data_IF_697120279838
#
_entry.id   IF_697120279838
#
_cell.length_a   1.000
_cell.length_b   1.000
_cell.length_c   1.000
_cell.angle_alpha   90.00
_cell.angle_beta   90.00
_cell.angle_gamma   90.00
#
_symmetry.space_group_name_H-M   'P 1'
#
loop_
_entity.id
_entity.type
_entity.pdbx_description
1 polymer ?
#
# COMPACT_ATOMS: atom_id res chain seq x y z
N UNK A 1 17.25 11.71 15.86
CA UNK A 1 15.71 12.10 16.41
C UNK A 1 14.44 11.15 16.83
N UNK A 2 14.17 9.92 17.10
CA UNK A 2 13.39 8.84 16.68
C UNK A 2 11.72 9.42 17.01
N UNK A 3 10.87 9.56 16.78
CA UNK A 3 9.35 9.98 16.70
C UNK A 3 8.65 9.07 17.70
N UNK A 4 8.91 7.75 17.65
CA UNK A 4 8.18 6.90 18.57
C UNK A 4 8.40 7.10 19.90
N UNK A 5 9.90 7.23 20.33
CA UNK A 5 10.80 7.16 21.63
C UNK A 5 10.52 8.96 21.83
N UNK A 6 10.67 9.94 21.15
CA UNK A 6 10.84 11.29 21.51
C UNK A 6 9.62 12.17 21.69
N UNK A 7 8.77 11.64 20.93
CA UNK A 7 7.23 12.30 20.62
C UNK A 7 5.97 11.47 20.18
N UNK A 8 5.94 10.31 21.46
CA UNK A 8 4.83 9.80 21.28
C UNK A 8 3.34 10.01 21.01
N UNK A 9 3.08 11.54 21.52
CA UNK A 9 1.76 11.90 20.94
C UNK A 9 1.85 12.67 19.57
N UNK A 10 2.70 12.05 18.56
CA UNK A 10 2.42 12.25 17.22
C UNK A 10 1.73 11.05 16.83
N UNK A 11 2.19 9.81 17.49
CA UNK A 11 1.72 8.45 16.83
C UNK A 11 0.08 8.63 16.57
N UNK A 12 -0.44 8.87 16.87
CA UNK A 12 -1.97 8.97 16.66
C UNK A 12 -2.16 9.44 15.77
N UNK A 13 -2.08 10.75 15.18
CA UNK A 13 -2.14 11.61 13.59
C UNK A 13 -1.23 10.68 12.20
N UNK A 14 -0.48 10.23 12.87
CA UNK A 14 0.63 9.15 11.78
C UNK A 14 -0.21 8.04 11.60
N UNK A 15 -0.65 7.38 12.53
CA UNK A 15 -1.63 6.40 12.46
C UNK A 15 -2.93 6.66 11.59
N UNK A 16 -3.65 7.22 11.82
CA UNK A 16 -5.18 8.08 10.82
C UNK A 16 -4.41 8.33 9.43
N UNK A 17 -3.88 8.75 9.61
CA UNK A 17 -2.65 9.49 8.19
C UNK A 17 -2.66 8.00 7.56
N UNK A 18 -3.05 7.92 6.04
CA UNK A 18 -3.30 6.43 5.33
C UNK A 18 -2.12 7.07 4.25
N UNK A 19 -1.69 7.60 4.00
CA UNK A 19 -0.24 7.53 3.45
C UNK A 19 0.42 8.55 2.66
N UNK A 20 1.88 8.68 2.49
CA UNK A 20 1.99 9.98 1.43
C UNK A 20 3.02 10.81 2.18
N UNK A 21 3.18 12.07 2.77
CA UNK A 21 3.70 13.23 3.30
C UNK A 21 3.24 13.79 4.34
N UNK A 22 3.32 13.72 5.22
CA UNK A 22 3.01 14.27 6.29
C UNK A 22 3.93 15.40 7.09
N UNK A 23 4.25 16.56 6.50
CA UNK A 23 5.00 17.76 7.47
C UNK A 23 4.82 17.83 8.28
N UNK A 24 5.73 18.15 9.29
CA UNK A 24 5.47 18.64 10.77
C UNK A 24 6.24 19.67 11.12
N UNK A 25 6.07 20.44 12.32
CA UNK A 25 7.21 21.37 13.34
C UNK A 25 7.47 20.07 13.93
N UNK A 26 8.60 20.46 14.56
CA UNK A 26 9.17 19.31 15.60
C UNK A 26 8.46 20.56 16.42
N UNK A 27 8.38 18.98 17.49
CA UNK A 27 7.93 19.65 18.56
C UNK A 27 8.48 20.37 19.84
N UNK A 28 9.64 20.34 19.76
CA UNK A 28 10.84 21.21 19.99
C UNK A 28 10.42 22.72 19.32
N UNK A 29 10.81 22.69 18.40
CA UNK A 29 10.64 24.40 17.93
C UNK A 29 11.40 24.26 17.14
N UNK A 30 12.33 23.36 17.02
CA UNK A 30 14.22 23.68 16.44
C UNK A 30 14.30 23.14 14.61
N UNK A 31 13.07 22.54 14.17
CA UNK A 31 13.20 22.28 13.17
C UNK A 31 11.99 21.72 12.58
N UNK A 32 12.11 20.94 11.32
CA UNK A 32 10.97 20.28 10.76
C UNK A 32 11.60 19.05 10.39
N UNK A 33 9.94 17.90 10.77
CA UNK A 33 10.15 16.38 10.61
C UNK A 33 9.17 16.06 9.17
N UNK A 34 9.72 15.75 7.99
CA UNK A 34 9.05 14.81 7.00
C UNK A 34 8.54 13.58 7.11
N UNK A 35 7.49 13.07 7.67
CA UNK A 35 7.17 12.15 8.25
C UNK A 35 6.27 11.91 6.73
N UNK A 36 7.13 10.44 6.15
CA UNK A 36 6.82 9.98 5.04
C UNK A 36 5.89 8.25 5.12
N UNK A 37 4.82 8.52 4.66
CA UNK A 37 4.39 6.67 5.04
C UNK A 37 4.51 6.07 3.81
N UNK A 38 4.96 4.79 3.49
CA UNK A 38 5.08 4.67 2.58
C UNK A 38 5.24 2.79 2.26
N UNK A 39 5.04 2.17 0.88
CA UNK A 39 5.52 0.66 1.36
C UNK A 39 7.24 0.78 1.34
N UNK A 40 7.61 -0.50 1.71
CA UNK A 40 8.45 -1.23 2.12
C UNK A 40 9.73 -0.86 1.41
N UNK A 41 9.37 -1.41 -0.38
CA UNK A 41 9.83 -0.93 -1.43
C UNK A 41 10.67 0.74 -1.60
N UNK A 42 9.07 1.55 -1.26
CA UNK A 42 9.44 2.86 -1.17
C UNK A 42 10.86 3.17 -0.15
N UNK A 43 10.71 2.59 0.82
CA UNK A 43 11.11 3.06 2.10
C UNK A 43 13.13 2.67 1.74
N UNK A 44 13.08 1.20 1.44
CA UNK A 44 14.42 0.44 0.93
C UNK A 44 14.95 1.49 -0.14
N UNK A 45 14.49 1.61 -1.66
CA UNK A 45 14.85 2.70 -2.79
C UNK A 45 15.25 3.87 -2.18
N UNK A 46 14.59 4.67 -0.72
CA UNK A 46 15.29 5.88 -0.63
C UNK A 46 16.57 5.37 0.05
N UNK A 47 16.36 4.71 0.96
CA UNK A 47 17.56 4.39 1.87
C UNK A 47 19.07 3.75 0.48
N UNK A 48 18.59 3.16 -0.17
CA UNK A 48 19.72 2.52 -0.99
C UNK A 48 20.16 4.03 -1.82
N UNK A 49 19.08 4.45 -2.81
CA UNK A 49 19.62 5.60 -3.17
C UNK A 49 20.34 6.80 -2.24
N UNK A 50 19.93 7.28 -1.34
CA UNK A 50 20.18 7.97 -0.11
C UNK A 50 20.16 9.67 -0.34
N UNK A 51 19.06 9.76 -1.30
CA UNK A 51 18.04 11.12 -1.52
C UNK A 51 16.76 10.46 -2.46
N UNK A 52 15.76 11.20 -2.28
CA UNK A 52 14.68 11.37 -2.81
C UNK A 52 14.35 12.50 -3.98
N UNK A 53 13.77 12.76 -4.80
CA UNK A 53 13.24 13.68 -5.60
C UNK A 53 11.82 14.15 -5.80
N UNK A 54 12.13 15.51 -5.50
CA UNK A 54 10.65 15.72 -5.33
C UNK A 54 10.09 16.74 -6.37
N UNK A 55 9.65 16.39 -7.88
CA UNK A 55 8.54 17.25 -8.74
C UNK A 55 7.82 18.09 -8.65
N UNK A 56 8.07 19.96 -8.96
CA UNK A 56 6.75 20.49 -9.53
C UNK A 56 5.92 20.29 -10.54
N UNK A 57 5.32 19.72 -10.78
CA UNK A 57 4.54 19.53 -11.93
C UNK A 57 3.64 20.19 -12.48
N UNK A 58 3.75 21.03 -13.46
CA UNK A 58 2.86 22.31 -13.51
C UNK A 58 1.93 21.86 -14.28
N UNK A 59 0.58 22.02 -14.44
CA UNK A 59 -0.60 21.37 -15.15
C UNK A 59 -1.36 22.75 -15.34
N UNK A 60 -2.37 22.17 -15.97
CA UNK A 60 -3.89 23.21 -16.30
C UNK A 60 -4.98 22.01 -15.47
N UNK A 61 -5.65 22.92 -14.83
CA UNK A 61 -7.34 22.21 -14.75
C UNK A 61 -8.30 23.22 -14.54
N UNK A 62 -9.15 22.87 -15.41
CA UNK A 62 -9.82 24.02 -15.38
C UNK A 62 -9.94 25.49 -16.21
N UNK A 63 -8.66 25.82 -17.06
CA UNK A 63 -8.24 27.23 -17.17
C UNK A 63 -6.95 27.57 -16.09
N UNK A 64 -7.40 27.29 -15.01
CA UNK A 64 -6.18 27.74 -13.63
C UNK A 64 -4.87 26.89 -14.08
N UNK A 65 -3.67 27.77 -14.10
CA UNK A 65 -2.65 27.01 -13.62
C UNK A 65 -2.37 26.37 -11.89
N UNK A 66 -1.87 24.82 -12.43
CA UNK A 66 -2.22 24.37 -10.44
C UNK A 66 -0.60 24.35 -11.12
N UNK A 67 0.29 23.44 -9.14
CA UNK A 67 1.20 22.90 -9.19
C UNK A 67 1.08 22.00 -8.85
N UNK A 68 0.94 20.45 -8.92
CA UNK A 68 1.09 18.97 -8.25
C UNK A 68 2.64 18.43 -7.11
N UNK A 69 2.69 17.90 -6.54
CA UNK A 69 4.26 17.15 -6.08
C UNK A 69 3.75 15.84 -6.60
N UNK A 70 5.03 15.76 -7.41
CA UNK A 70 5.69 14.21 -7.79
C UNK A 70 7.16 13.80 -7.02
N UNK A 71 6.80 12.94 -5.56
CA UNK A 71 7.94 12.08 -5.39
C UNK A 71 8.23 11.53 -5.72
N UNK A 72 9.74 10.81 -6.24
CA UNK A 72 10.19 10.01 -7.04
C UNK A 72 11.35 9.24 -6.00
N UNK A 73 11.14 7.76 -5.84
CA UNK A 73 12.15 7.11 -5.41
C UNK A 73 13.33 5.76 -6.10
N UNK A 74 14.20 6.47 -6.31
CA UNK A 74 14.28 5.56 -7.79
C UNK A 74 15.50 4.26 -7.35
N UNK A 75 14.78 3.15 -7.38
CA UNK A 75 14.95 1.87 -7.36
C UNK A 75 15.39 1.25 -9.41
N UNK A 76 14.87 1.76 -10.08
CA UNK A 76 15.19 2.31 -11.47
C UNK A 76 15.44 3.71 -11.51
N UNK A 77 16.62 3.92 -12.80
CA UNK A 77 17.03 5.19 -13.01
C UNK A 77 15.46 5.80 -14.02
N UNK A 78 14.72 5.18 -14.87
CA UNK A 78 14.14 5.66 -15.59
C UNK A 78 12.71 5.86 -15.36
N UNK A 79 12.35 4.57 -14.57
CA UNK A 79 11.33 4.13 -14.33
C UNK A 79 11.36 4.03 -12.46
N UNK A 80 11.20 5.15 -11.69
CA UNK A 80 11.49 5.23 -10.64
C UNK A 80 10.14 5.26 -9.66
N UNK A 81 10.07 4.54 -8.39
CA UNK A 81 8.92 4.15 -7.74
C UNK A 81 8.36 5.52 -7.43
N UNK A 82 7.09 6.11 -7.03
CA UNK A 82 6.61 7.05 -7.22
C UNK A 82 5.33 7.44 -6.36
N UNK A 83 5.31 8.72 -5.50
CA UNK A 83 4.54 8.85 -4.76
C UNK A 83 3.68 10.12 -5.61
N UNK A 84 1.99 10.61 -5.50
CA UNK A 84 1.58 11.67 -6.15
C UNK A 84 1.10 12.20 -4.69
N UNK A 85 1.58 13.34 -4.63
CA UNK A 85 1.19 14.83 -3.22
C UNK A 85 0.10 15.81 -3.94
N UNK A 86 -1.22 15.76 -3.65
CA UNK A 86 -1.66 17.02 -4.33
C UNK A 86 -1.44 18.12 -3.34
N UNK A 87 -0.97 19.31 -4.37
CA UNK A 87 -0.49 20.68 -3.23
C UNK A 87 -2.25 21.54 -3.53
N UNK A 88 -2.54 21.20 -2.43
CA UNK A 88 -3.88 22.02 -1.86
C UNK A 88 -3.76 23.38 -1.15
N UNK A 89 -4.90 24.38 -1.34
CA UNK A 89 -4.75 25.66 -0.67
C UNK A 89 -4.95 25.31 0.79
N UNK A 90 -3.89 24.35 1.37
CA UNK A 90 -4.30 24.10 2.71
C UNK A 90 -3.11 23.96 3.96
N UNK A 91 -2.91 23.85 5.21
CA UNK A 91 -2.07 24.08 6.37
C UNK A 91 -1.04 23.05 6.00
N UNK A 92 -1.29 21.68 4.99
CA UNK A 92 -0.69 20.72 5.33
C UNK A 92 0.67 21.24 3.93
N UNK A 93 -0.03 21.48 2.69
CA UNK A 93 0.79 22.35 1.40
C UNK A 93 2.10 23.60 2.67
N UNK A 94 1.49 24.30 3.09
CA UNK A 94 2.13 25.02 3.76
C UNK A 94 3.43 24.68 4.73
N UNK A 95 3.03 23.60 5.28
CA UNK A 95 3.82 22.90 6.06
C UNK A 95 4.70 22.22 5.66
N UNK A 96 4.39 21.36 4.35
CA UNK A 96 5.41 21.69 3.35
C UNK A 96 6.44 22.26 2.85
N UNK A 97 6.19 23.43 2.47
CA UNK A 97 7.05 24.29 2.10
C UNK A 97 7.67 24.83 3.03
N UNK A 98 7.45 25.14 3.76
CA UNK A 98 7.80 25.71 5.18
C UNK A 98 9.32 24.59 5.45
N UNK A 99 8.72 22.95 5.74
CA UNK A 99 9.89 21.81 5.66
C UNK A 99 10.66 22.20 4.81
N UNK A 100 10.38 22.40 3.65
CA UNK A 100 11.32 22.30 2.60
C UNK A 100 12.53 23.73 2.51
N UNK A 101 11.93 24.52 2.94
CA UNK A 101 12.50 25.95 3.24
C UNK A 101 13.81 25.50 4.83
N UNK A 102 13.57 24.60 5.41
CA UNK A 102 14.17 24.60 6.86
C UNK A 102 15.80 24.33 6.68
N UNK A 103 16.23 24.79 7.36
CA UNK A 103 17.90 24.32 7.77
C UNK A 103 17.89 23.33 8.20
N UNK A 104 16.93 22.95 9.21
CA UNK A 104 16.94 21.55 10.11
C UNK A 104 15.72 20.81 9.83
N UNK A 105 16.05 19.73 8.78
CA UNK A 105 15.11 18.86 8.68
C UNK A 105 15.42 17.30 8.71
N UNK A 106 14.10 16.76 9.42
CA UNK A 106 14.46 15.27 9.49
C UNK A 106 13.35 14.84 8.75
N UNK A 107 14.08 13.33 8.03
CA UNK A 107 12.99 12.26 7.50
C UNK A 107 12.61 11.43 8.19
N UNK A 108 11.67 11.16 8.30
CA UNK A 108 11.14 10.06 8.75
C UNK A 108 10.45 8.92 8.10
N UNK A 109 11.08 7.53 8.02
CA UNK A 109 10.15 6.68 7.05
C UNK A 109 9.71 5.67 8.00
N UNK A 110 8.04 5.93 7.59
CA UNK A 110 7.36 4.81 8.29
C UNK A 110 6.59 4.30 6.86
N UNK A 111 6.12 2.90 7.40
CA UNK A 111 5.37 1.40 6.76
C UNK A 111 3.73 2.36 6.75
N UNK A 112 3.31 1.30 6.09
CA UNK A 112 1.66 1.46 5.68
C UNK A 112 0.79 1.25 7.42
N UNK A 113 1.76 1.07 8.16
CA UNK A 113 1.43 0.30 9.35
C UNK A 113 1.66 0.82 10.84
N UNK A 114 2.01 2.24 10.18
CA UNK A 114 2.79 3.44 11.28
C UNK A 114 4.38 2.72 12.29
N UNK A 115 4.81 1.86 11.70
CA UNK A 115 6.15 1.24 12.05
C UNK A 115 7.62 2.08 11.79
N UNK A 116 7.72 2.77 12.55
CA UNK A 116 9.29 3.94 11.81
C UNK A 116 10.61 2.93 11.93
N UNK A 117 10.89 2.97 10.41
CA UNK A 117 11.75 2.52 9.74
C UNK A 117 13.29 3.02 9.71
N UNK A 118 13.10 4.30 9.47
CA UNK A 118 14.08 4.57 9.12
C UNK A 118 14.06 6.27 9.38
N UNK A 119 15.16 6.93 10.25
CA UNK A 119 15.20 8.50 10.26
C UNK A 119 16.38 9.05 9.89
N UNK A 120 16.86 10.23 8.86
CA UNK A 120 17.53 10.94 8.32
C UNK A 120 17.62 12.33 8.65
N UNK A 121 18.85 12.91 9.17
CA UNK A 121 19.18 14.18 9.28
C UNK A 121 19.34 14.56 7.74
N UNK A 122 18.16 15.36 6.98
CA UNK A 122 18.42 15.43 5.64
C UNK A 122 18.38 17.21 5.24
N UNK A 123 18.56 17.39 4.07
CA UNK A 123 18.82 18.84 3.47
C UNK A 123 18.14 19.08 2.03
N UNK A 124 16.86 20.01 2.36
CA UNK A 124 16.29 20.17 1.20
C UNK A 124 17.26 21.01 0.08
N UNK A 125 17.55 20.55 -1.08
CA UNK A 125 18.60 21.34 -2.59
C UNK A 125 17.01 21.73 -3.40
N UNK A 126 16.89 23.49 -3.20
CA UNK A 126 16.09 23.42 -4.38
C UNK A 126 16.32 24.77 -5.21
N UNK A 127 16.47 24.31 -6.58
CA UNK A 127 16.86 25.10 -7.69
C UNK A 127 16.08 26.53 -7.99
N UNK A 128 16.28 27.25 -7.97
CA UNK A 128 15.53 28.28 -8.39
C UNK A 128 14.22 28.47 -8.95
N UNK A 129 14.40 27.67 -10.39
CA UNK A 129 12.89 27.22 -10.61
C UNK A 129 11.92 26.89 -10.37
N UNK A 130 12.42 25.65 -9.12
CA UNK A 130 11.93 25.22 -8.48
C UNK A 130 11.46 26.19 -7.12
N UNK A 131 12.21 26.94 -6.66
CA UNK A 131 11.55 27.81 -5.50
C UNK A 131 10.67 29.15 -6.46
N UNK A 132 10.87 29.38 -7.47
CA UNK A 132 9.62 30.25 -8.19
C UNK A 132 8.45 29.31 -7.93
N UNK A 133 8.44 28.51 -8.55
CA UNK A 133 6.89 27.15 -7.79
C UNK A 133 6.32 26.85 -6.60
N UNK A 134 6.80 27.05 -5.49
CA UNK A 134 6.94 27.00 -4.23
C UNK A 134 6.10 28.33 -4.02
N UNK A 135 4.55 28.46 -3.94
CA UNK A 135 3.90 29.55 -4.20
C UNK A 135 2.24 29.44 -3.56
N UNK A 136 1.58 29.75 -3.03
CA UNK A 136 0.10 29.84 -3.19
C UNK A 136 -0.86 30.07 -4.00
N UNK A 137 -0.43 31.15 -4.77
CA UNK A 137 -0.97 31.29 -6.16
C UNK A 137 -0.83 29.96 -6.99
N UNK A 138 -0.24 28.63 -6.98
CA UNK A 138 0.09 27.75 -7.78
C UNK A 138 -0.93 26.67 -7.29
N UNK A 139 -1.49 26.69 -5.86
CA UNK A 139 -1.99 25.55 -5.14
C UNK A 139 -3.38 25.39 -5.73
N UNK A 140 -3.97 24.09 -5.84
CA UNK A 140 -5.60 24.23 -6.09
C UNK A 140 -6.70 24.21 -5.00
N UNK A 141 -7.34 24.99 -5.43
CA UNK A 141 -8.02 25.47 -4.50
C UNK A 141 -10.04 24.89 -3.76
N UNK A 142 -10.16 24.32 -5.28
CA UNK A 142 -11.35 23.65 -5.28
C UNK A 142 -10.95 21.95 -5.27
N UNK A 143 -11.79 21.42 -4.58
CA UNK A 143 -11.36 19.73 -3.88
C UNK A 143 -12.15 19.36 -4.88
N UNK A 144 -12.97 19.57 -5.60
CA UNK A 144 -14.05 18.52 -6.61
C UNK A 144 -13.03 18.51 -7.64
N UNK A 145 -12.24 19.15 -8.01
CA UNK A 145 -11.38 19.05 -9.15
C UNK A 145 -9.89 18.64 -8.82
N UNK A 146 -9.47 17.56 -7.54
CA UNK A 146 -8.43 16.69 -6.82
C UNK A 146 -8.51 15.18 -7.89
N UNK A 147 -9.53 14.91 -8.43
CA UNK A 147 -9.47 13.88 -9.18
C UNK A 147 -8.37 14.06 -10.41
N UNK A 148 -8.67 15.74 -11.08
CA UNK A 148 -8.23 15.77 -12.33
C UNK A 148 -6.89 16.39 -12.31
N UNK A 149 -6.34 16.72 -11.06
CA UNK A 149 -5.02 16.78 -10.83
C UNK A 149 -4.51 15.48 -10.81
N UNK A 150 -4.80 14.67 -9.64
CA UNK A 150 -4.12 13.59 -9.38
C UNK A 150 -4.07 12.85 -10.84
N UNK A 151 -4.56 12.66 -12.06
CA UNK A 151 -4.26 12.27 -13.24
C UNK A 151 -3.66 12.98 -13.96
N UNK A 152 -3.72 14.31 -13.85
CA UNK A 152 -2.54 14.92 -14.77
C UNK A 152 -0.89 14.73 -14.39
N UNK A 153 -0.49 14.53 -13.10
CA UNK A 153 0.26 14.69 -12.85
C UNK A 153 1.69 13.21 -13.28
N UNK A 154 0.81 12.21 -12.97
CA UNK A 154 1.88 10.93 -13.26
C UNK A 154 1.81 11.19 -15.12
N UNK A 155 0.56 11.66 -15.61
CA UNK A 155 1.27 11.77 -16.89
C UNK A 155 2.28 12.94 -17.54
N UNK A 156 2.21 14.06 -17.02
CA UNK A 156 2.83 14.95 -17.05
C UNK A 156 4.56 14.24 -16.90
N UNK A 157 4.73 13.48 -15.95
CA UNK A 157 6.03 12.78 -14.93
C UNK A 157 6.69 11.80 -15.78
N UNK A 158 5.37 11.39 -17.09
CA UNK A 158 5.92 10.25 -17.92
C UNK A 158 6.54 10.66 -19.18
N UNK A 159 6.39 12.54 -19.31
CA UNK A 159 7.14 13.28 -20.17
C UNK A 159 7.94 13.99 -20.15
N UNK A 160 8.82 13.41 -18.95
CA UNK A 160 9.80 14.61 -18.48
C UNK A 160 10.67 14.66 -19.07
N UNK A 161 11.83 15.62 -18.86
CA UNK A 161 13.03 15.96 -19.69
C UNK A 161 14.43 15.74 -18.76
N UNK A 162 15.14 15.94 -19.37
CA UNK A 162 16.46 16.03 -18.62
C UNK A 162 16.80 17.82 -17.54
N UNK A 163 15.72 18.52 -17.99
CA UNK A 163 15.50 19.57 -17.60
C UNK A 163 14.59 19.78 -16.38
N UNK A 164 13.86 18.61 -16.64
CA UNK A 164 12.91 18.68 -15.32
C UNK A 164 13.44 17.93 -14.01
N UNK A 165 14.38 17.02 -14.33
CA UNK A 165 15.30 16.24 -13.55
C UNK A 165 16.33 17.01 -12.74
N UNK A 166 16.93 18.17 -13.60
CA UNK A 166 17.65 19.21 -12.96
C UNK A 166 16.94 20.39 -12.24
N UNK A 167 15.63 20.35 -12.12
CA UNK A 167 15.00 21.18 -11.59
C UNK A 167 14.50 20.80 -9.86
N UNK A 168 14.09 19.27 -10.32
CA UNK A 168 13.46 18.84 -9.27
C UNK A 168 14.36 19.11 -7.95
N UNK A 169 13.43 19.39 -6.99
CA UNK A 169 13.85 19.19 -5.72
C UNK A 169 14.43 18.30 -4.82
N UNK A 170 15.62 18.03 -4.42
CA UNK A 170 16.70 17.00 -4.32
C UNK A 170 16.60 16.98 -2.40
N UNK A 171 16.30 16.12 -1.27
CA UNK A 171 16.18 15.65 -0.65
C UNK A 171 17.33 14.73 -0.56
N UNK A 172 18.21 15.35 0.39
CA UNK A 172 19.61 14.07 0.66
C UNK A 172 19.59 13.90 1.84
N UNK A 173 20.17 12.81 2.16
CA UNK A 173 20.10 11.91 3.85
C UNK A 173 21.51 11.94 3.68
N UNK A 174 22.01 12.80 4.92
CA UNK A 174 23.25 12.88 5.53
C UNK A 174 23.77 11.91 6.34
N UNK A 175 23.08 11.70 7.91
CA UNK A 175 23.09 11.17 8.32
C UNK A 175 21.81 10.01 8.94
N UNK A 176 22.25 9.13 8.72
CA UNK A 176 21.26 8.13 9.97
C UNK A 176 20.84 8.01 11.14
N UNK A 177 20.05 8.15 11.91
CA UNK A 177 19.97 8.26 13.20
C UNK A 177 20.09 7.11 14.20
N UNK A 178 19.86 5.96 13.42
CA UNK A 178 19.91 4.70 13.85
C UNK A 178 20.06 4.02 12.54
N UNK A 179 20.96 2.60 12.97
CA UNK A 179 21.02 1.77 11.75
C UNK A 179 19.90 0.65 11.25
N UNK A 180 19.45 -0.41 10.73
CA UNK A 180 18.89 -1.56 10.37
C UNK A 180 18.17 -1.65 11.45
N UNK A 181 16.75 -1.65 11.54
CA UNK A 181 16.34 -1.82 12.89
C UNK A 181 15.08 -2.82 12.29
N UNK A 182 14.85 -3.80 13.19
CA UNK A 182 13.81 -4.76 13.53
C UNK A 182 12.85 -5.16 14.73
N UNK A 183 11.91 -4.55 13.87
CA UNK A 183 10.54 -4.13 14.97
C UNK A 183 9.50 -5.56 15.12
N UNK A 184 9.67 -5.84 16.67
CA UNK A 184 8.62 -6.19 16.88
C UNK A 184 7.34 -6.03 18.02
N UNK A 185 6.37 -6.54 17.30
CA UNK A 185 5.04 -6.43 18.00
C UNK A 185 4.84 -7.30 19.22
N UNK A 186 4.81 -7.51 19.99
CA UNK A 186 4.04 -8.09 20.94
C UNK A 186 2.70 -7.76 21.54
N UNK A 187 2.00 -6.46 21.09
CA UNK A 187 0.63 -6.37 21.63
C UNK A 187 -0.38 -7.38 21.51
N UNK A 188 -1.14 -8.18 22.62
CA UNK A 188 -2.04 -9.64 22.75
C UNK A 188 -3.35 -8.57 21.69
N UNK A 189 -3.43 -7.18 21.86
CA UNK A 189 -4.79 -6.98 20.45
C UNK A 189 -4.68 -7.30 19.41
N UNK A 190 -3.04 -7.38 18.85
CA UNK A 190 -2.53 -7.35 17.24
C UNK A 190 -2.99 -8.90 16.93
N UNK A 191 -3.18 -9.67 17.42
CA UNK A 191 -2.72 -10.85 17.21
C UNK A 191 -3.94 -12.04 18.09
N UNK A 192 -5.30 -11.47 17.97
CA UNK A 192 -6.36 -12.34 18.56
C UNK A 192 -6.79 -13.08 17.65
N UNK A 193 -6.34 -13.13 16.33
CA UNK A 193 -6.91 -13.91 14.97
C UNK A 193 -6.24 -15.28 15.20
N UNK A 194 -7.00 -16.17 14.62
CA UNK A 194 -7.27 -17.76 14.88
C UNK A 194 -6.02 -17.87 14.04
N UNK A 195 -5.01 -18.79 14.50
CA UNK A 195 -3.13 -19.18 14.26
C UNK A 195 -2.46 -17.98 14.40
N UNK A 196 -2.75 -16.95 15.24
CA UNK A 196 -2.02 -15.90 16.04
C UNK A 196 -0.62 -16.33 16.45
N UNK A 197 0.43 -15.97 16.45
CA UNK A 197 1.68 -16.80 16.60
C UNK A 197 1.59 -16.27 18.77
N UNK A 198 0.70 -14.79 18.54
CA UNK A 198 0.74 -14.08 19.36
C UNK A 198 2.25 -13.03 19.59
N UNK A 199 3.02 -12.82 18.22
CA UNK A 199 4.03 -11.57 17.79
C UNK A 199 4.13 -11.75 16.55
N UNK A 200 4.50 -10.53 15.96
CA UNK A 200 4.91 -10.39 14.70
C UNK A 200 5.78 -9.86 14.37
N UNK A 201 7.13 -9.95 13.55
CA UNK A 201 8.04 -8.88 13.26
C UNK A 201 8.42 -8.66 11.68
N UNK A 202 8.72 -7.37 12.01
CA UNK A 202 9.10 -6.74 10.11
C UNK A 202 10.25 -6.19 10.80
N UNK A 203 10.76 -6.10 9.39
CA UNK A 203 12.25 -5.14 8.55
C UNK A 203 12.12 -4.82 7.20
N UNK A 204 12.75 -3.97 6.77
CA UNK A 204 12.31 -3.50 5.11
C UNK A 204 12.94 -4.66 4.55
N UNK A 205 14.27 -5.07 4.36
CA UNK A 205 14.92 -5.86 3.55
C UNK A 205 14.04 -7.58 4.16
N UNK A 206 14.33 -7.96 3.01
CA UNK A 206 13.20 -9.44 3.65
C UNK A 206 13.20 -10.21 2.40
N UNK A 207 14.51 -11.27 2.75
CA UNK A 207 14.62 -12.22 1.98
C UNK A 207 13.24 -13.77 1.87
N UNK A 208 12.73 -14.00 2.73
CA UNK A 208 11.54 -14.76 2.60
C UNK A 208 10.27 -14.05 2.99
N UNK A 209 9.17 -13.04 2.13
CA UNK A 209 8.53 -12.11 2.68
C UNK A 209 7.22 -12.81 2.57
N UNK A 210 7.24 -14.02 2.78
CA UNK A 210 5.40 -14.86 2.49
C UNK A 210 5.07 -14.34 3.90
N UNK A 211 5.59 -15.13 5.05
CA UNK A 211 4.86 -14.64 6.13
C UNK A 211 5.58 -13.33 6.88
N UNK A 212 6.08 -12.38 6.38
CA UNK A 212 5.70 -11.38 6.66
C UNK A 212 4.28 -10.48 6.09
N UNK A 213 4.35 -10.80 4.58
CA UNK A 213 3.37 -10.41 3.66
C UNK A 213 1.48 -11.06 4.63
N UNK A 214 1.74 -12.04 4.86
CA UNK A 214 0.59 -12.19 5.29
C UNK A 214 -0.21 -11.89 6.77
N UNK A 215 0.99 -11.30 7.98
CA UNK A 215 0.74 -11.12 8.34
C UNK A 215 0.62 -9.27 8.85
N UNK A 216 1.05 -8.85 7.69
CA UNK A 216 0.69 -7.61 6.97
C UNK A 216 -1.12 -7.31 6.45
N UNK A 217 -1.16 -8.14 5.53
CA UNK A 217 -2.30 -7.96 4.98
C UNK A 217 -3.06 -8.88 6.34
N UNK A 218 -3.41 -9.62 7.11
CA UNK A 218 -3.85 -9.56 8.49
C UNK A 218 -4.27 -8.56 9.21
N UNK A 219 -3.30 -7.59 9.42
CA UNK A 219 -3.22 -6.57 10.09
C UNK A 219 -4.33 -5.34 8.94
N UNK A 220 -4.33 -5.40 7.75
CA UNK A 220 -5.07 -4.45 7.03
C UNK A 220 -6.74 -5.11 7.03
N UNK A 221 -7.17 -6.06 7.24
CA UNK A 221 -8.45 -6.88 7.59
C UNK A 221 -8.88 -6.74 8.59
N UNK A 222 -7.99 -6.58 9.68
CA UNK A 222 -8.46 -6.35 10.96
C UNK A 222 -8.77 -4.76 11.06
N UNK A 223 -8.81 -4.02 10.29
CA UNK A 223 -9.30 -2.97 10.37
C UNK A 223 -10.55 -2.69 10.18
N UNK A 224 -11.62 -3.84 8.92
CA UNK A 224 -12.40 -3.72 8.55
C UNK A 224 -13.49 -5.02 9.03
N UNK A 225 -12.79 -6.25 9.64
CA UNK A 225 -13.44 -7.20 10.65
C UNK A 225 -12.63 -7.43 11.71
N UNK A 226 -14.08 -8.00 12.64
CA UNK A 226 -13.19 -8.39 14.13
C UNK A 226 -12.08 -9.60 13.42
N UNK A 227 -11.24 -9.84 14.90
CA UNK A 227 -9.88 -10.75 14.62
C UNK A 227 -10.66 -12.24 14.71
N UNK A 228 -11.58 -12.49 15.53
CA UNK A 228 -12.05 -14.03 15.75
C UNK A 228 -12.72 -14.66 14.38
N UNK A 229 -12.84 -13.47 13.13
CA UNK A 229 -13.27 -13.74 12.03
C UNK A 229 -12.44 -14.03 10.97
N UNK A 230 -11.38 -13.85 11.52
CA UNK A 230 -10.13 -13.99 10.43
C UNK A 230 -9.27 -15.46 11.28
N UNK A 231 -8.70 -16.51 9.85
CA UNK A 231 -7.93 -17.56 10.45
C UNK A 231 -6.99 -17.59 9.45
N UNK A 232 -5.68 -18.08 9.98
CA UNK A 232 -4.22 -17.72 8.98
C UNK A 232 -4.12 -18.96 8.98
N UNK A 233 -3.72 -19.35 7.85
CA UNK A 233 -3.10 -20.64 7.14
C UNK A 233 -3.77 -21.74 7.88
N UNK A 234 -5.23 -21.78 7.81
CA UNK A 234 -6.27 -22.85 8.05
C UNK A 234 -5.96 -24.26 6.85
N UNK A 235 -5.50 -25.60 7.86
CA UNK A 235 -5.04 -26.70 6.80
C UNK A 235 -6.16 -27.50 6.69
N UNK A 236 -6.47 -28.64 5.41
CA UNK A 236 -7.36 -29.20 4.99
C UNK A 236 -7.29 -30.31 6.31
N UNK A 237 -8.30 -31.22 6.37
CA UNK A 237 -8.44 -32.47 7.28
C UNK A 237 -7.66 -33.59 6.69
N UNK A 238 -7.98 -33.33 5.50
CA UNK A 238 -7.01 -34.96 4.91
C UNK A 238 -5.94 -35.18 4.44
N UNK A 239 -5.21 -33.94 4.05
CA UNK A 239 -3.41 -34.22 3.83
C UNK A 239 -2.96 -33.25 4.38
N UNK A 240 -3.11 -32.26 5.11
CA UNK A 240 -3.10 -31.49 5.86
C UNK A 240 -2.42 -30.02 5.26
N UNK A 241 -2.38 -29.77 3.55
CA UNK A 241 -2.31 -28.76 2.65
C UNK A 241 -3.21 -27.69 3.69
N UNK A 242 -2.41 -26.86 3.18
CA UNK A 242 -2.94 -25.36 3.21
C UNK A 242 -4.23 -25.25 2.03
N UNK A 243 -5.38 -24.43 2.99
CA UNK A 243 -7.02 -24.14 1.76
C UNK A 243 -6.30 -23.04 1.42
N UNK A 244 -5.70 -22.12 2.20
CA UNK A 244 -5.60 -21.01 1.57
C UNK A 244 -4.51 -20.21 2.54
N UNK A 245 -4.44 -18.96 2.47
CA UNK A 245 -2.60 -18.19 2.97
C UNK A 245 -4.29 -17.47 4.03
N UNK A 246 -5.14 -16.98 3.93
CA UNK A 246 -6.16 -16.39 5.22
C UNK A 246 -7.64 -16.49 4.49
N UNK A 247 -8.66 -17.16 5.45
CA UNK A 247 -10.00 -17.29 5.75
C UNK A 247 -10.32 -16.53 6.85
N UNK A 248 -11.64 -15.60 5.82
CA UNK A 248 -12.10 -14.55 6.99
C UNK A 248 -14.00 -15.17 7.15
N UNK A 249 -14.59 -15.53 7.71
CA UNK A 249 -15.73 -16.29 8.01
C UNK A 249 -16.57 -15.08 8.63
N UNK A 250 -17.59 -14.48 8.31
CA UNK A 250 -18.43 -13.20 8.29
C UNK A 250 -19.97 -13.89 8.63
N UNK A 251 -20.49 -12.88 9.16
CA UNK A 251 -22.45 -13.73 8.97
C UNK A 251 -22.61 -14.10 7.60
N UNK A 252 -22.66 -13.05 7.06
CA UNK A 252 -23.14 -13.48 5.30
C UNK A 252 -22.07 -13.78 4.33
N UNK A 253 -20.93 -13.42 4.83
CA UNK A 253 -19.70 -13.75 3.80
C UNK A 253 -18.86 -14.90 4.00
N UNK A 254 -17.63 -15.61 2.92
CA UNK A 254 -16.78 -16.14 3.38
C UNK A 254 -16.08 -15.64 2.50
N UNK A 255 -14.87 -15.16 2.87
CA UNK A 255 -13.14 -14.77 1.84
C UNK A 255 -12.52 -15.19 1.86
N UNK A 256 -11.91 -16.16 1.06
CA UNK A 256 -10.21 -16.14 0.69
C UNK A 256 -9.56 -15.77 0.00
N UNK A 257 -8.39 -15.48 1.03
CA UNK A 257 -7.78 -14.67 0.59
C UNK A 257 -6.41 -15.59 0.12
N UNK A 258 -5.63 -14.93 -0.60
CA UNK A 258 -4.63 -15.63 -1.43
C UNK A 258 -3.41 -14.35 -1.87
N UNK A 259 -2.48 -14.65 -0.82
CA UNK A 259 -0.90 -13.62 -0.91
C UNK A 259 0.12 -14.14 -1.74
N UNK A 260 0.60 -13.62 -2.62
CA UNK A 260 2.05 -13.55 -2.88
C UNK A 260 2.77 -12.29 -2.76
N UNK A 261 4.15 -12.41 -2.24
CA UNK A 261 5.26 -11.73 -2.35
C UNK A 261 6.30 -12.36 -3.28
N UNK A 262 6.77 -11.20 -3.25
CA UNK A 262 8.39 -11.44 -3.69
C UNK A 262 9.27 -10.50 -2.63
N UNK A 263 10.81 -11.15 -2.99
CA UNK A 263 11.64 -10.70 -2.24
C UNK A 263 11.81 -9.00 -1.81
N UNK A 264 12.13 -8.32 -0.66
CA UNK A 264 12.29 -7.47 -0.97
C UNK A 264 13.96 -6.71 -0.58
N UNK A 265 14.80 -6.98 -1.54
CA UNK A 265 16.28 -7.27 -1.93
C UNK A 265 17.03 -5.61 -2.62
N UNK A 266 18.07 -5.31 -2.37
CA UNK A 266 18.43 -4.59 -3.23
C UNK A 266 18.74 -5.02 -4.59
N UNK A 267 18.93 -6.50 -5.13
CA UNK A 267 19.25 -6.84 -6.41
C UNK A 267 17.65 -7.18 -6.36
N UNK A 268 16.76 -7.32 -6.51
CA UNK A 268 15.59 -7.16 -6.93
C UNK A 268 15.03 -5.69 -7.04
N UNK A 269 15.14 -4.72 -6.28
CA UNK A 269 14.75 -3.57 -6.35
C UNK A 269 15.65 -2.94 -7.59
N UNK A 270 16.99 -3.15 -8.30
CA UNK A 270 17.53 -2.75 -8.97
C UNK A 270 17.06 -3.86 -10.23
N UNK A 271 16.16 -4.63 -10.48
CA UNK A 271 15.92 -5.74 -11.81
C UNK A 271 14.87 -4.43 -12.65
N UNK A 272 14.97 -4.96 -14.27
CA UNK A 272 14.16 -3.80 -14.65
C UNK A 272 12.87 -4.18 -14.81
N UNK A 273 12.47 -3.34 -15.55
CA UNK A 273 11.03 -3.62 -15.11
C UNK A 273 10.01 -4.63 -15.76
N UNK A 274 10.47 -4.91 -17.24
CA UNK A 274 10.16 -6.19 -18.14
C UNK A 274 10.23 -7.38 -17.64
N UNK A 275 10.82 -7.65 -16.52
CA UNK A 275 11.27 -8.77 -15.24
C UNK A 275 10.45 -8.42 -13.86
N UNK A 276 10.34 -7.25 -13.61
CA UNK A 276 9.58 -7.07 -12.65
C UNK A 276 7.56 -7.30 -13.06
N UNK A 277 7.25 -6.97 -14.20
CA UNK A 277 6.13 -6.96 -14.44
C UNK A 277 5.68 -9.06 -14.92
N UNK A 278 7.08 -9.82 -15.38
CA UNK A 278 6.95 -10.95 -15.86
C UNK A 278 6.54 -11.76 -14.47
N UNK A 279 7.37 -10.85 -13.69
CA UNK A 279 7.22 -11.92 -12.56
C UNK A 279 5.83 -11.87 -11.52
N UNK A 280 5.47 -10.49 -12.25
CA UNK A 280 3.95 -10.34 -10.89
C UNK A 280 2.81 -10.91 -11.78
N UNK A 281 3.09 -11.42 -13.46
CA UNK A 281 2.11 -12.31 -14.18
C UNK A 281 1.95 -13.48 -13.80
N UNK A 282 4.08 -14.08 -13.52
CA UNK A 282 3.99 -15.44 -12.92
C UNK A 282 3.15 -15.77 -11.50
N UNK A 283 3.42 -14.89 -10.28
CA UNK A 283 2.95 -14.79 -9.34
C UNK A 283 1.13 -15.05 -9.43
N UNK A 284 0.46 -14.02 -9.69
CA UNK A 284 -1.28 -13.77 -10.21
C UNK A 284 -1.22 -15.14 -10.34
N UNK A 285 -0.80 -16.17 -11.89
CA UNK A 285 -1.22 -17.05 -12.15
C UNK A 285 -1.36 -18.02 -11.26
N UNK A 286 -0.04 -17.88 -10.08
CA UNK A 286 0.37 -19.13 -9.42
C UNK A 286 -1.11 -18.94 -8.12
N UNK A 287 -1.70 -17.95 -7.78
CA UNK A 287 -2.75 -17.17 -6.87
C UNK A 287 -3.73 -17.97 -7.63
N UNK A 288 -4.13 -17.44 -8.52
CA UNK A 288 -5.45 -18.32 -9.10
C UNK A 288 -5.01 -19.71 -9.55
N UNK A 289 -4.47 -20.41 -9.81
CA UNK A 289 -4.14 -22.02 -9.49
C UNK A 289 -4.88 -22.29 -7.80
N UNK A 290 -4.07 -21.51 -6.87
CA UNK A 290 -4.04 -21.70 -5.85
C UNK A 290 -5.50 -21.32 -5.00
N UNK A 291 -6.53 -20.42 -5.49
CA UNK A 291 -8.02 -20.13 -5.43
C UNK A 291 -8.43 -21.32 -6.13
N UNK A 292 -8.33 -21.97 -6.90
CA UNK A 292 -8.85 -22.78 -7.49
C UNK A 292 -9.28 -24.33 -6.93
N UNK A 293 -7.92 -24.46 -6.19
CA UNK A 293 -7.70 -25.45 -5.34
C UNK A 293 -8.27 -25.16 -4.31
N UNK A 294 -8.17 -24.00 -3.79
CA UNK A 294 -8.83 -23.81 -1.97
C UNK A 294 -10.54 -23.69 -2.51
N UNK A 295 -11.34 -23.56 -3.48
CA UNK A 295 -12.66 -23.08 -4.03
C UNK A 295 -12.45 -24.90 -4.10
N UNK A 296 -11.76 -25.69 -5.07
CA UNK A 296 -12.55 -26.89 -4.78
C UNK A 296 -12.26 -27.80 -3.49
N UNK A 297 -11.72 -27.47 -2.68
CA UNK A 297 -12.21 -27.46 -1.13
C UNK A 297 -13.37 -27.46 -0.61
N UNK A 298 -13.46 -26.31 -0.45
CA UNK A 298 -14.42 -25.67 0.32
C UNK A 298 -15.95 -25.55 -0.47
N UNK A 299 -15.83 -25.86 -1.74
CA UNK A 299 -16.84 -26.33 -2.75
C UNK A 299 -17.43 -27.49 -2.26
N UNK A 300 -16.75 -28.34 -1.54
CA UNK A 300 -17.44 -29.75 -1.23
C UNK A 300 -18.09 -30.15 0.23
N UNK A 301 -17.91 -28.83 1.08
CA UNK A 301 -18.77 -28.67 1.82
C UNK A 301 -20.11 -27.49 1.95
N UNK A 302 -21.26 -28.33 2.37
CA UNK A 302 -22.45 -27.58 2.19
C UNK A 302 -23.12 -26.78 3.60
N UNK A 303 -22.85 -27.29 4.55
CA UNK A 303 -22.90 -26.81 6.05
C UNK A 303 -22.03 -26.17 6.53
N UNK A 304 -20.95 -26.76 6.93
CA UNK A 304 -19.92 -26.84 7.78
C UNK A 304 -18.54 -27.18 7.21
N UNK A 305 -17.64 -26.05 7.12
CA UNK A 305 -16.33 -26.56 6.41
C UNK A 305 -15.26 -26.56 7.66
N UNK A 306 -14.72 -27.85 7.57
CA UNK A 306 -13.81 -28.38 8.42
C UNK A 306 -12.29 -27.96 8.29
N UNK A 307 -11.28 -27.90 9.40
CA UNK A 307 -9.90 -27.44 8.76
C UNK A 307 -9.02 -27.46 10.26
N UNK A 308 -7.91 -27.46 9.79
CA UNK A 308 -6.99 -27.23 11.59
C UNK A 308 -6.77 -26.22 11.27
N UNK A 309 -6.25 -25.81 12.72
CA UNK A 309 -5.48 -23.85 12.79
C UNK A 309 -4.55 -24.96 14.22
N UNK A 310 -3.21 -25.17 13.21
CA UNK A 310 -2.14 -25.97 14.17
C UNK A 310 -3.23 -26.84 14.31
N UNK A 311 -2.81 -27.85 15.26
CA UNK A 311 -3.51 -29.08 15.93
C UNK A 311 -4.81 -28.83 16.24
N UNK A 312 -5.32 -27.82 16.37
CA UNK A 312 -6.86 -27.52 16.64
C UNK A 312 -7.70 -27.82 15.64
N UNK A 313 -8.77 -28.36 15.75
CA UNK A 313 -9.85 -28.44 14.72
C UNK A 313 -11.09 -27.78 15.05
N UNK A 314 -11.34 -26.87 13.83
CA UNK A 314 -11.83 -25.76 13.87
C UNK A 314 -13.28 -26.32 12.94
N UNK A 315 -14.56 -25.53 13.20
CA UNK A 315 -15.81 -26.35 12.52
C UNK A 315 -16.24 -24.50 12.34
N UNK A 316 -16.58 -24.35 10.85
CA UNK A 316 -17.00 -22.77 10.82
C UNK A 316 -18.32 -22.66 9.69
N UNK A 317 -19.34 -22.80 10.77
CA UNK A 317 -20.53 -22.38 9.35
C UNK A 317 -20.35 -21.59 7.95
N UNK A 318 -20.70 -22.33 6.96
CA UNK A 318 -20.61 -22.08 6.00
C UNK A 318 -21.87 -21.68 4.51
N UNK A 319 -23.20 -22.50 5.58
CA UNK A 319 -24.69 -22.61 5.01
C UNK A 319 -24.62 -21.08 4.68
N UNK A 320 -25.03 -20.78 3.20
CA UNK A 320 -26.15 -19.67 3.27
C UNK A 320 -24.98 -18.32 2.99
N UNK A 321 -24.31 -18.46 3.08
CA UNK A 321 -22.74 -17.35 3.22
C UNK A 321 -22.21 -17.11 1.74
N UNK A 322 -22.24 -15.71 0.97
CA UNK A 322 -21.79 -15.64 -0.23
C UNK A 322 -20.24 -16.46 0.03
N UNK A 323 -19.42 -16.72 -1.25
CA UNK A 323 -18.12 -16.98 -0.93
C UNK A 323 -17.92 -16.02 -2.16
N UNK A 324 -16.20 -15.48 -1.48
CA UNK A 324 -15.78 -14.06 -2.66
C UNK A 324 -14.17 -14.50 -2.14
N UNK A 325 -13.14 -14.06 -3.19
CA UNK A 325 -11.76 -14.48 -3.36
C UNK A 325 -11.36 -12.86 -3.35
N UNK A 326 -9.84 -12.80 -2.56
CA UNK A 326 -9.24 -11.91 -2.86
C UNK A 326 -7.67 -12.33 -3.02
N UNK A 327 -7.02 -11.97 -3.93
CA UNK A 327 -5.84 -12.48 -4.71
C UNK A 327 -4.79 -10.84 -3.79
N UNK A 328 -3.70 -10.58 -3.40
CA UNK A 328 -2.92 -9.78 -2.90
C UNK A 328 -1.58 -10.31 -3.15
N UNK A 329 -1.15 -9.33 -4.27
CA UNK A 329 0.10 -9.21 -5.02
C UNK A 329 0.92 -8.47 -4.35
N UNK A 330 2.32 -8.62 -4.38
CA UNK A 330 3.15 -7.50 -4.36
C UNK A 330 3.26 -6.31 -5.03
N UNK A 331 2.57 -6.10 -5.96
CA UNK A 331 2.61 -5.01 -7.69
C UNK A 331 1.79 -5.51 -8.30
N UNK A 332 0.84 -4.54 -8.89
CA UNK A 332 -0.29 -4.05 -9.96
C UNK A 332 0.24 -3.30 -10.68
N UNK A 333 0.65 -3.02 -11.98
CA UNK A 333 0.77 -2.12 -12.47
C UNK A 333 -0.38 -1.52 -13.54
N UNK A 334 -0.01 -0.48 -13.39
CA UNK A 334 -1.40 0.43 -13.54
C UNK A 334 -2.28 0.35 -15.54
N UNK A 335 -0.96 0.04 -15.81
CA UNK A 335 -1.33 -0.29 -17.48
C UNK A 335 -1.49 -1.97 -17.62
N UNK A 336 -1.51 -2.68 -17.06
CA UNK A 336 -1.60 -3.98 -17.21
C UNK A 336 -3.16 -4.69 -16.90
N UNK A 337 -3.73 -4.07 -16.77
CA UNK A 337 -5.07 -4.35 -16.35
C UNK A 337 -5.75 -5.33 -17.10
N UNK A 338 -5.52 -4.77 -18.52
CA UNK A 338 -6.10 -5.79 -20.01
C UNK A 338 -5.04 -6.92 -19.51
N UNK A 339 -3.86 -7.25 -19.36
CA UNK A 339 -3.61 -8.58 -19.33
C UNK A 339 -3.69 -9.37 -18.28
N UNK A 340 -4.14 -8.61 -16.62
CA UNK A 340 -4.77 -9.74 -15.69
C UNK A 340 -6.14 -9.80 -15.72
N UNK A 341 -6.63 -8.66 -16.35
CA UNK A 341 -8.20 -9.24 -16.05
C UNK A 341 -8.76 -10.20 -16.43
N UNK A 342 -8.55 -10.89 -17.84
CA UNK A 342 -8.90 -12.32 -18.80
C UNK A 342 -8.89 -13.64 -17.65
N UNK A 343 -7.41 -13.88 -17.47
CA UNK A 343 -7.25 -14.93 -16.51
C UNK A 343 -8.56 -14.54 -15.24
N UNK A 344 -8.69 -13.55 -14.78
CA UNK A 344 -9.53 -13.64 -13.03
C UNK A 344 -11.16 -13.59 -13.35
N UNK A 345 -11.20 -13.20 -14.66
CA UNK A 345 -12.80 -13.20 -15.71
C UNK A 345 -12.86 -14.58 -15.93
N UNK A 346 -11.86 -15.47 -15.90
CA UNK A 346 -12.15 -16.97 -16.47
C UNK A 346 -12.46 -17.90 -15.89
N UNK A 347 -12.15 -17.33 -14.28
CA UNK A 347 -12.37 -18.19 -13.20
C UNK A 347 -13.41 -17.93 -12.19
N UNK A 348 -13.47 -16.72 -12.62
CA UNK A 348 -14.65 -16.34 -12.11
C UNK A 348 -16.11 -17.07 -12.39
N UNK A 349 -16.15 -16.75 -14.16
CA UNK A 349 -16.71 -18.01 -14.50
C UNK A 349 -17.06 -19.05 -14.27
N UNK A 350 -15.70 -19.87 -14.56
CA UNK A 350 -15.60 -21.17 -14.28
C UNK A 350 -16.02 -21.58 -12.72
N UNK A 351 -16.10 -20.71 -11.60
CA UNK A 351 -16.04 -21.67 -10.48
C UNK A 351 -17.84 -20.81 -10.00
N UNK A 352 -17.87 -19.94 -10.66
CA UNK A 352 -19.27 -19.31 -10.16
C UNK A 352 -18.91 -18.45 -8.87
N UNK A 353 -18.14 -18.10 -8.72
CA UNK A 353 -17.41 -16.90 -6.96
C UNK A 353 -16.63 -15.58 -7.88
N UNK A 354 -17.11 -14.32 -6.99
CA UNK A 354 -16.16 -13.38 -7.24
C UNK A 354 -14.93 -13.35 -6.99
N UNK A 355 -14.08 -12.95 -7.69
CA UNK A 355 -12.75 -12.78 -7.38
C UNK A 355 -11.99 -11.35 -7.59
N UNK A 356 -10.91 -10.47 -6.68
CA UNK A 356 -10.64 -9.33 -7.33
C UNK A 356 -9.07 -9.53 -7.09
N UNK A 357 -8.47 -9.48 -7.69
CA UNK A 357 -7.25 -8.96 -7.40
C UNK A 357 -6.55 -7.56 -7.07
N UNK A 358 -5.79 -7.48 -5.53
CA UNK A 358 -4.82 -5.98 -6.02
C UNK A 358 -3.69 -6.36 -5.50
N UNK A 359 -2.80 -4.61 -5.47
CA UNK A 359 -1.83 -4.92 -5.06
C UNK A 359 -2.20 -5.00 -3.05
N UNK A 360 -0.63 -5.01 -2.69
CA UNK A 360 -0.58 -4.74 -1.55
C UNK A 360 -0.82 -3.41 -1.07
N UNK A 361 -0.69 -2.09 -1.74
CA UNK A 361 -0.91 -0.97 -1.32
C UNK A 361 -2.13 -0.59 -1.65
N UNK A 362 -2.84 -1.00 -2.30
CA UNK A 362 -4.29 -1.32 -2.70
C UNK A 362 -5.17 -1.76 -1.64
N UNK A 363 -4.89 -2.73 -1.39
CA UNK A 363 -5.73 -3.48 0.11
C UNK A 363 -5.21 -2.75 1.29
N UNK A 364 -3.83 -2.13 1.63
CA UNK A 364 -4.11 -1.31 2.70
C UNK A 364 -5.25 0.21 2.38
N UNK A 365 -4.88 0.72 1.40
CA UNK A 365 -5.85 1.97 1.31
C UNK A 365 -7.41 1.46 1.05
N UNK A 366 -7.84 0.37 0.62
CA UNK A 366 -9.03 -0.01 0.73
C UNK A 366 -9.45 -0.09 2.09
N UNK A 367 -8.30 -1.28 3.09
CA UNK A 367 -8.94 -1.18 4.39
C UNK A 367 -8.56 0.03 5.56
N UNK A 368 -8.27 1.04 5.52
CA UNK A 368 -7.98 2.11 5.59
C UNK A 368 -8.76 2.98 5.27
N UNK A 369 -9.52 3.49 4.30
CA UNK A 369 -10.41 4.04 3.56
C UNK A 369 -11.97 3.42 4.18
N UNK A 370 -12.05 2.25 4.21
CA UNK A 370 -13.11 1.48 4.53
C UNK A 370 -13.57 0.57 5.21
N UNK A 371 -14.15 1.52 6.81
CA UNK A 371 -13.81 1.11 8.48
C UNK A 371 -14.85 0.03 8.81
N UNK A 372 -15.26 -0.62 7.68
CA UNK A 372 -16.34 -2.18 8.53
C UNK A 372 -16.24 -2.73 7.42
N UNK A 373 -17.02 -3.84 8.03
CA UNK A 373 -17.18 -5.31 7.00
C UNK A 373 -18.05 -4.66 5.70
N UNK A 374 -19.34 -4.00 6.03
CA UNK A 374 -20.12 -3.67 4.73
C UNK A 374 -19.81 -2.72 4.04
N UNK A 375 -18.80 -1.87 4.14
CA UNK A 375 -18.32 -0.85 2.98
C UNK A 375 -17.15 -1.26 2.25
N UNK A 376 -16.66 -2.66 2.82
CA UNK A 376 -15.56 -3.53 2.32
C UNK A 376 -16.24 -4.14 1.61
N UNK A 377 -17.15 -4.84 1.84
CA UNK A 377 -17.97 -6.02 0.68
C UNK A 377 -18.60 -5.33 -0.75
N UNK A 378 -19.56 -3.79 -0.28
CA UNK A 378 -19.73 -3.03 -1.01
C UNK A 378 -18.49 -2.60 -2.13
N UNK A 379 -17.57 -2.30 -1.98
CA UNK A 379 -16.44 -1.89 -2.28
C UNK A 379 -16.37 -3.12 -3.84
N UNK A 380 -16.05 -3.89 -3.02
CA UNK A 380 -15.95 -4.99 -3.29
C UNK A 380 -16.62 -5.51 -4.49
N UNK A 381 -18.03 -5.75 -4.18
CA UNK A 381 -18.92 -5.69 -5.41
C UNK A 381 -19.03 -4.97 -6.16
N UNK A 382 -18.68 -3.76 -6.30
CA UNK A 382 -18.65 -2.62 -6.93
C UNK A 382 -17.55 -2.47 -8.23
N UNK A 383 -16.50 -3.16 -7.52
CA UNK A 383 -14.99 -3.92 -8.63
C UNK A 383 -15.61 -4.75 -9.49
N UNK A 384 -16.04 -5.91 -8.76
CA UNK A 384 -16.69 -7.01 -9.79
C UNK A 384 -17.50 -6.48 -10.88
N UNK A 385 -18.45 -5.64 -9.94
CA UNK A 385 -19.16 -5.41 -11.39
C UNK A 385 -19.10 -4.61 -12.20
N UNK A 386 -18.28 -3.87 -11.76
CA UNK A 386 -17.24 -2.80 -13.19
C UNK A 386 -16.53 -3.66 -13.90
N UNK A 387 -15.51 -4.57 -13.49
CA UNK A 387 -15.12 -5.85 -13.92
C UNK A 387 -15.82 -6.35 -15.16
N UNK A 388 -17.07 -7.18 -14.84
CA UNK A 388 -18.14 -7.92 -15.46
C UNK A 388 -18.87 -6.95 -16.58
N UNK A 389 -18.97 -5.68 -16.21
CA UNK A 389 -19.76 -4.79 -17.33
C UNK A 389 -18.42 -4.37 -18.37
N UNK A 390 -17.13 -3.79 -17.82
CA UNK A 390 -16.22 -3.54 -18.68
C UNK A 390 -15.43 -4.49 -19.63
N UNK A 391 -15.34 -6.32 -18.95
CA UNK A 391 -14.60 -7.14 -19.18
C UNK A 391 -12.99 -6.24 -18.67
N UNK A 392 -12.72 -5.63 -17.62
CA UNK A 392 -11.64 -5.23 -17.35
C UNK A 392 -11.55 -4.35 -15.84
N UNK A 393 -10.76 -5.06 -14.89
CA UNK A 393 -11.10 -4.37 -13.48
C UNK A 393 -10.68 -2.93 -13.87
N UNK A 394 -11.64 -1.79 -12.77
CA UNK A 394 -11.16 -0.46 -12.69
C UNK A 394 -9.51 -0.28 -11.96
N UNK A 395 -8.98 0.59 -12.56
CA UNK A 395 -8.17 1.11 -11.53
C UNK A 395 -8.97 1.95 -10.51
N UNK A 396 -8.45 1.66 -8.88
CA UNK A 396 -9.22 1.91 -7.94
C UNK A 396 -8.65 3.64 -7.63
N UNK A 397 -9.49 4.01 -7.11
CA UNK A 397 -9.01 5.47 -6.20
C UNK A 397 -9.61 5.81 -4.55
N UNK A 398 -9.24 5.94 -3.62
CA UNK A 398 -9.75 5.85 -2.24
C UNK A 398 -9.52 7.88 -1.94
N UNK A 399 -10.01 8.20 -1.10
CA UNK A 399 -10.24 9.48 -0.40
C UNK A 399 -10.36 10.54 -1.37
N UNK A 400 -10.97 10.36 -2.98
CA UNK A 400 -10.68 11.31 -4.06
C UNK A 400 -12.54 11.57 -3.55
N UNK A 401 -12.84 12.60 -3.83
CA UNK A 401 -14.17 12.79 -4.62
C UNK A 401 -14.97 12.68 -5.72
N UNK A 402 -15.44 12.00 -5.95
CA UNK A 402 -15.89 11.50 -7.27
C UNK A 402 -16.64 12.39 -8.49
#
# INVERSE_FOLDING_TARGET
MVITLSYPALLPEIRHYPGGILPKRSPDGIGHLLIIKLPKEYILAAKLSGFIKMYLAPVEISGAKVVGLLTAFFDDHDEPLTLVTPLMDDDLSEDLFAALNSQNLSVHFFDEHSREHFVFKSKAIIPEASRQKISKKFLLKDSMQLGSLLDAIPHWFSLRTERDDLEAIVIEFSEMEFGDVAIQDLQPKSHQYHGARGYSHTQVERKEPGSYQEEDIIRCLSMCFEQKQIYHSPLRCHDKEEVCDILVVTRKRVLIVQAKDSPNTEAISHQKISRKRSNVMHALNKAIGQVKGALGYIQKFDHTLDFFIGDELHGVNIANKEKKTLIVVKELFNDQYFEYSPPLLQIMAEKNVDVVALDYPELYKYCAHLADEEEFFEAYDRVVETAKERGEYPRLRFGVPQ
#
